data_IF_054605253142
#
_entry.id   IF_054605253142
#
_cell.length_a   1.000
_cell.length_b   1.000
_cell.length_c   1.000
_cell.angle_alpha   90.00
_cell.angle_beta   90.00
_cell.angle_gamma   90.00
#
_symmetry.space_group_name_H-M   'P 1'
#
loop_
_entity.id
_entity.type
_entity.pdbx_description
1 polymer ?
#
# COMPACT_ATOMS: atom_id res chain seq x y z
N UNK A 1 -8.77 -1.81 -13.02
CA UNK A 1 -9.78 -1.21 -13.85
C UNK A 1 -10.13 -0.70 -14.98
N UNK A 2 -10.74 -0.41 -16.43
CA UNK A 2 -9.70 0.72 -17.34
C UNK A 2 -10.76 1.71 -17.25
N UNK A 3 -9.52 2.76 -17.24
CA UNK A 3 -10.13 4.56 -17.42
C UNK A 3 -10.56 4.98 -18.45
N UNK A 4 -11.75 4.39 -18.63
CA UNK A 4 -12.54 5.03 -19.48
C UNK A 4 -13.57 6.04 -19.43
N UNK A 5 -13.93 7.06 -20.03
CA UNK A 5 -15.14 8.48 -19.96
C UNK A 5 -16.05 7.28 -20.39
N UNK A 6 -16.80 7.69 -20.13
CA UNK A 6 -18.33 6.96 -20.90
C UNK A 6 -18.32 7.12 -22.15
N UNK A 7 -17.57 8.59 -22.78
CA UNK A 7 -17.59 8.30 -24.34
C UNK A 7 -17.02 7.66 -25.07
N UNK A 8 -15.60 7.17 -24.67
CA UNK A 8 -14.36 6.15 -24.74
C UNK A 8 -15.45 4.76 -24.80
N UNK A 9 -16.16 4.54 -23.44
CA UNK A 9 -16.85 3.39 -23.63
C UNK A 9 -17.86 3.55 -24.44
N UNK A 10 -18.68 4.46 -24.53
CA UNK A 10 -20.09 4.39 -25.65
C UNK A 10 -19.15 4.13 -27.06
N UNK A 11 -17.90 4.50 -27.79
CA UNK A 11 -17.44 4.03 -28.65
C UNK A 11 -17.04 2.93 -29.01
N UNK A 12 -16.46 2.14 -27.80
CA UNK A 12 -16.03 0.81 -27.92
C UNK A 12 -17.49 -0.06 -28.06
N UNK A 13 -18.72 0.03 -27.48
CA UNK A 13 -20.01 -0.82 -27.94
C UNK A 13 -20.49 -0.22 -29.11
N UNK A 14 -19.63 0.08 -30.02
CA UNK A 14 -19.88 0.66 -31.39
C UNK A 14 -21.14 1.10 -31.57
N UNK A 15 -21.18 2.05 -30.90
CA UNK A 15 -22.75 2.93 -30.91
C UNK A 15 -23.92 2.49 -29.91
N UNK A 16 -23.56 1.04 -29.40
CA UNK A 16 -25.03 0.35 -29.28
C UNK A 16 -25.66 0.60 -27.78
N UNK A 17 -24.25 1.45 -27.43
CA UNK A 17 -25.24 2.11 -25.66
C UNK A 17 -24.40 3.88 -25.87
N UNK A 18 -25.20 4.44 -25.90
CA UNK A 18 -24.82 5.88 -25.68
C UNK A 18 -24.50 6.61 -24.34
N UNK A 19 -23.64 7.57 -24.55
CA UNK A 19 -23.22 8.19 -22.82
C UNK A 19 -24.76 8.16 -22.33
N UNK A 20 -25.32 8.89 -22.81
CA UNK A 20 -26.83 9.22 -21.12
C UNK A 20 -27.13 7.96 -20.82
N UNK A 21 -27.16 6.98 -21.60
CA UNK A 21 -27.56 5.52 -21.08
C UNK A 21 -26.32 4.96 -20.18
N UNK A 22 -25.37 4.94 -20.56
CA UNK A 22 -24.20 5.07 -19.15
C UNK A 22 -23.86 5.14 -18.42
N UNK A 23 -24.47 6.95 -17.90
CA UNK A 23 -25.17 7.62 -16.85
C UNK A 23 -26.00 7.19 -15.93
N UNK A 24 -27.18 7.08 -16.68
CA UNK A 24 -27.95 6.18 -15.99
C UNK A 24 -28.03 5.21 -15.65
N UNK A 25 -27.31 4.51 -15.59
CA UNK A 25 -26.59 2.77 -15.43
C UNK A 25 -25.90 3.11 -13.94
N UNK A 26 -24.50 4.07 -13.90
CA UNK A 26 -23.76 4.00 -13.14
C UNK A 26 -24.39 5.09 -12.60
N UNK A 27 -25.56 5.69 -12.50
CA UNK A 27 -26.55 6.46 -11.44
C UNK A 27 -27.09 5.47 -11.02
N UNK A 28 -27.75 4.12 -11.02
CA UNK A 28 -28.28 3.60 -10.94
C UNK A 28 -29.95 3.64 -11.34
N UNK A 29 -30.15 4.61 -11.87
CA UNK A 29 -31.34 5.17 -12.61
C UNK A 29 -32.42 4.35 -13.29
N UNK A 30 -31.33 3.44 -14.24
CA UNK A 30 -31.89 2.40 -15.17
C UNK A 30 -31.26 0.91 -15.14
N UNK A 31 -31.66 0.10 -15.36
CA UNK A 31 -31.26 -1.03 -15.22
C UNK A 31 -30.69 -1.51 -16.96
N UNK A 32 -29.39 -1.85 -17.23
CA UNK A 32 -29.21 -2.37 -18.58
C UNK A 32 -29.99 -3.75 -18.93
N UNK A 33 -30.27 -3.82 -20.27
CA UNK A 33 -30.89 -5.33 -21.06
C UNK A 33 -29.60 -6.20 -20.81
N UNK A 34 -30.15 -7.52 -20.96
CA UNK A 34 -29.20 -8.44 -21.37
C UNK A 34 -27.93 -8.37 -22.93
N UNK A 35 -28.52 -7.47 -23.87
CA UNK A 35 -27.90 -7.42 -24.68
C UNK A 35 -26.86 -5.79 -24.73
N UNK A 36 -27.36 -5.19 -23.57
CA UNK A 36 -26.37 -3.79 -23.75
C UNK A 36 -25.44 -4.52 -22.32
N UNK A 37 -25.90 -5.17 -21.49
CA UNK A 37 -24.65 -5.83 -20.66
C UNK A 37 -23.74 -6.63 -21.17
N UNK A 38 -23.75 -7.32 -22.56
CA UNK A 38 -23.28 -8.31 -23.19
C UNK A 38 -22.09 -7.30 -24.23
N UNK A 39 -22.78 -6.14 -24.43
CA UNK A 39 -22.02 -5.18 -25.00
C UNK A 39 -20.96 -4.39 -24.21
N UNK A 40 -21.63 -4.09 -23.18
CA UNK A 40 -20.40 -3.39 -21.86
C UNK A 40 -19.97 -4.26 -21.28
N UNK A 41 -19.82 -5.67 -21.11
CA UNK A 41 -18.89 -7.04 -21.04
C UNK A 41 -17.77 -6.71 -22.09
N UNK A 42 -18.47 -7.15 -23.40
CA UNK A 42 -17.16 -6.88 -24.64
C UNK A 42 -16.49 -5.70 -24.53
N UNK A 43 -16.95 -4.62 -24.75
CA UNK A 43 -16.10 -3.44 -24.22
C UNK A 43 -15.55 -2.77 -23.34
N UNK A 44 -15.40 -3.57 -22.55
CA UNK A 44 -14.84 -3.58 -20.99
C UNK A 44 -13.65 -4.54 -21.00
N UNK A 45 -13.75 -5.33 -21.71
CA UNK A 45 -13.31 -7.26 -21.60
C UNK A 45 -13.42 -7.51 -20.14
N UNK A 46 -14.66 -7.96 -19.75
CA UNK A 46 -15.01 -8.25 -18.23
C UNK A 46 -15.86 -9.06 -18.88
N UNK A 47 -15.82 -10.31 -17.72
CA UNK A 47 -16.85 -11.06 -17.74
C UNK A 47 -18.06 -10.75 -17.90
N UNK A 48 -19.05 -11.38 -18.40
CA UNK A 48 -20.71 -10.98 -18.13
C UNK A 48 -21.34 -11.02 -16.81
N UNK A 49 -21.01 -12.50 -15.74
CA UNK A 49 -21.21 -12.55 -14.96
C UNK A 49 -20.79 -11.38 -13.82
N UNK A 50 -19.32 -10.74 -14.02
CA UNK A 50 -19.12 -9.56 -13.11
C UNK A 50 -19.70 -8.84 -12.64
N UNK A 51 -20.87 -8.18 -13.85
CA UNK A 51 -22.04 -7.29 -13.49
C UNK A 51 -22.88 -7.61 -12.49
N UNK A 52 -23.17 -8.75 -12.11
CA UNK A 52 -24.15 -9.30 -11.53
C UNK A 52 -23.38 -9.85 -10.11
N UNK A 53 -22.29 -9.77 -9.79
CA UNK A 53 -22.12 -10.57 -8.34
C UNK A 53 -22.45 -9.31 -7.46
N UNK A 54 -22.92 -9.63 -6.23
CA UNK A 54 -23.24 -8.93 -4.76
C UNK A 54 -22.07 -8.50 -4.62
N UNK A 55 -22.30 -7.08 -4.33
CA UNK A 55 -21.41 -5.92 -3.45
C UNK A 55 -21.45 -6.58 -2.73
N UNK A 56 -20.93 -7.49 -1.69
CA UNK A 56 -20.64 -7.82 -0.22
C UNK A 56 -19.74 -7.13 0.76
N UNK A 57 -19.02 -6.31 0.40
CA UNK A 57 -17.69 -5.93 1.23
C UNK A 57 -18.17 -4.49 1.34
N UNK A 58 -18.03 -3.95 2.22
CA UNK A 58 -18.08 -2.47 3.47
C UNK A 58 -17.09 -2.36 3.57
N UNK A 59 -16.20 -0.96 2.71
CA UNK A 59 -14.72 -0.47 2.76
C UNK A 59 -14.86 0.57 3.55
N UNK A 60 -14.22 0.52 5.31
CA UNK A 60 -14.36 2.11 5.47
C UNK A 60 -12.60 2.46 5.75
N UNK A 61 -12.82 3.91 6.21
CA UNK A 61 -11.51 4.55 5.84
C UNK A 61 -11.20 4.56 7.58
N UNK A 62 -10.06 4.93 7.85
CA UNK A 62 -9.96 5.35 9.82
C UNK A 62 -10.35 6.66 9.57
N UNK A 63 -10.71 7.48 11.05
CA UNK A 63 -11.32 8.37 11.06
C UNK A 63 -10.62 9.74 10.69
N UNK A 64 -8.91 9.59 10.89
CA UNK A 64 -7.97 10.11 10.23
C UNK A 64 -7.37 10.32 9.24
N UNK A 65 -7.81 9.53 8.02
CA UNK A 65 -7.24 9.29 7.00
C UNK A 65 -8.10 10.63 6.31
N UNK A 66 -7.37 11.74 5.83
CA UNK A 66 -7.75 12.79 5.42
C UNK A 66 -7.20 12.65 3.93
N UNK A 67 -7.96 12.94 2.56
CA UNK A 67 -7.08 13.32 1.32
C UNK A 67 -5.84 13.90 1.07
N UNK A 68 -4.58 13.23 0.73
CA UNK A 68 -3.94 13.72 -0.51
C UNK A 68 -4.41 14.34 -1.45
N UNK A 69 -4.37 15.01 -1.53
CA UNK A 69 -5.17 16.76 -1.89
C UNK A 69 -5.43 16.73 -3.54
N UNK A 70 -4.07 15.99 -4.42
CA UNK A 70 -3.39 15.63 -5.44
C UNK A 70 -4.21 14.92 -6.38
N UNK A 71 -4.86 14.22 -5.92
CA UNK A 71 -5.90 12.60 -7.38
C UNK A 71 -6.66 13.69 -7.71
N UNK A 72 -6.96 13.51 -8.69
CA UNK A 72 -8.73 13.78 -9.67
C UNK A 72 -9.71 13.30 -8.78
N UNK A 73 -11.02 13.58 -9.09
CA UNK A 73 -12.04 13.01 -8.50
C UNK A 73 -12.16 11.52 -9.00
N UNK A 74 -11.95 11.77 -10.35
CA UNK A 74 -12.10 10.82 -11.06
C UNK A 74 -11.24 9.33 -10.50
N UNK A 75 -9.97 9.88 -10.69
CA UNK A 75 -9.02 8.85 -10.24
C UNK A 75 -9.25 8.54 -9.42
N UNK A 76 -9.89 9.17 -8.07
CA UNK A 76 -10.31 8.53 -6.20
C UNK A 76 -11.33 7.34 -6.60
N UNK A 77 -11.93 8.06 -7.54
CA UNK A 77 -13.22 6.69 -7.77
C UNK A 77 -12.79 5.67 -8.34
N UNK A 78 -11.90 5.61 -9.43
CA UNK A 78 -11.59 4.48 -9.90
C UNK A 78 -10.76 3.96 -8.97
N UNK A 79 -9.54 3.97 -8.21
CA UNK A 79 -8.65 3.39 -7.13
C UNK A 79 -9.36 3.06 -6.22
N UNK A 80 -10.95 3.66 -5.57
CA UNK A 80 -11.64 3.23 -4.61
C UNK A 80 -12.52 1.63 -5.10
N UNK A 81 -12.96 1.72 -6.57
CA UNK A 81 -13.69 0.93 -6.75
C UNK A 81 -12.54 -0.22 -7.45
N UNK A 82 -11.51 -0.01 -7.75
CA UNK A 82 -10.37 -0.83 -7.95
C UNK A 82 -10.36 -2.11 -6.29
N UNK A 83 -9.65 -1.17 -5.66
CA UNK A 83 -9.38 -1.52 -4.17
C UNK A 83 -10.55 -2.57 -3.53
N UNK A 84 -11.72 -2.18 -3.57
CA UNK A 84 -12.87 -2.92 -3.44
C UNK A 84 -13.06 -4.14 -4.37
N UNK A 85 -12.77 -4.48 -5.31
CA UNK A 85 -13.07 -5.30 -5.98
C UNK A 85 -11.95 -6.41 -5.76
N UNK A 86 -10.56 -5.62 -5.71
CA UNK A 86 -9.36 -6.40 -5.15
C UNK A 86 -9.39 -7.31 -3.67
N UNK A 87 -10.42 -6.52 -2.91
CA UNK A 87 -10.46 -6.56 -1.60
C UNK A 87 -11.52 -7.43 -1.61
N UNK A 88 -12.76 -7.77 -2.48
CA UNK A 88 -13.90 -8.49 -2.22
C UNK A 88 -13.23 -9.98 -2.77
N UNK A 89 -12.50 -10.20 -3.45
CA UNK A 89 -11.53 -11.23 -4.24
C UNK A 89 -10.93 -11.83 -2.75
N UNK A 90 -10.28 -11.28 -2.47
CA UNK A 90 -9.52 -11.00 -1.66
C UNK A 90 -10.04 -11.79 -0.02
N UNK A 91 -11.21 -11.38 0.33
CA UNK A 91 -12.36 -12.19 1.28
C UNK A 91 -13.00 -13.59 0.75
N UNK A 92 -13.29 -13.54 -0.83
CA UNK A 92 -13.33 -14.42 -0.80
C UNK A 92 -12.79 -15.67 -0.81
N UNK A 93 -11.60 -15.71 -1.23
CA UNK A 93 -10.21 -16.46 -1.09
C UNK A 93 -10.31 -17.01 0.57
N UNK A 94 -9.50 -16.29 1.32
CA UNK A 94 -9.61 -16.69 2.70
C UNK A 94 -11.16 -16.74 3.37
N UNK A 95 -12.42 -16.78 2.72
CA UNK A 95 -13.55 -17.67 3.46
C UNK A 95 -13.18 -19.13 2.76
N UNK A 96 -13.24 -19.13 1.64
CA UNK A 96 -12.78 -20.39 0.85
C UNK A 96 -11.90 -21.83 1.15
N UNK A 97 -11.04 -21.16 1.80
CA UNK A 97 -9.84 -21.97 2.67
C UNK A 97 -10.15 -21.77 3.63
N UNK A 98 -10.67 -20.80 4.68
CA UNK A 98 -11.50 -20.66 6.26
C UNK A 98 -9.96 -20.21 6.43
N UNK A 99 -9.62 -19.24 6.17
CA UNK A 99 -7.97 -19.41 6.45
C UNK A 99 -8.09 -18.08 6.73
N UNK A 100 -9.53 -16.91 7.27
CA UNK A 100 -9.21 -15.67 7.77
C UNK A 100 -8.84 -14.92 8.60
N UNK A 101 -7.76 -14.34 8.44
CA UNK A 101 -7.44 -13.59 9.65
C UNK A 101 -7.81 -12.49 10.35
N UNK A 102 -7.53 -12.45 11.90
CA UNK A 102 -7.90 -11.01 12.06
C UNK A 102 -7.23 -9.99 12.64
N UNK A 103 -6.56 -8.93 12.54
CA UNK A 103 -5.51 -7.70 13.29
C UNK A 103 -6.20 -7.98 14.61
N UNK A 104 -5.28 -8.49 15.72
CA UNK A 104 -5.88 -8.30 16.93
C UNK A 104 -4.61 -7.72 17.52
N UNK A 105 -3.90 -6.95 17.09
CA UNK A 105 -2.78 -6.55 17.98
C UNK A 105 -3.56 -4.84 18.37
N UNK A 106 -3.62 -5.04 19.42
CA UNK A 106 -3.57 -4.15 20.33
C UNK A 106 -2.50 -3.11 21.05
N UNK A 107 -2.70 -1.81 20.82
CA UNK A 107 -1.59 -0.84 21.69
C UNK A 107 -2.27 0.29 22.16
N UNK A 108 -3.56 0.05 22.25
CA UNK A 108 -4.41 1.32 23.13
C UNK A 108 -4.10 1.57 24.38
N UNK A 109 -2.68 1.20 24.84
CA UNK A 109 -2.34 1.36 25.82
C UNK A 109 -1.18 2.45 25.97
N UNK A 110 -0.84 2.61 24.20
CA UNK A 110 -0.14 3.64 24.56
C UNK A 110 -0.76 4.99 23.60
N UNK A 111 -1.10 6.01 24.15
CA UNK A 111 -1.64 7.18 23.38
C UNK A 111 -0.39 8.16 23.27
N UNK A 112 -0.37 8.20 21.60
CA UNK A 112 0.80 8.57 20.90
C UNK A 112 0.23 10.38 20.54
N UNK A 113 1.50 11.07 20.92
CA UNK A 113 1.29 12.55 20.98
C UNK A 113 2.81 13.29 20.28
N UNK A 114 3.79 12.51 20.92
CA UNK A 114 4.97 13.31 20.71
C UNK A 114 6.12 11.98 19.78
N UNK A 115 6.77 12.23 19.19
CA UNK A 115 8.01 11.17 18.93
C UNK A 115 8.48 10.02 19.62
N UNK A 116 8.67 10.31 20.96
CA UNK A 116 9.27 9.31 21.84
C UNK A 116 7.77 8.54 22.13
N UNK A 117 6.79 8.67 21.99
CA UNK A 117 5.85 7.58 22.00
C UNK A 117 6.05 6.87 20.64
N UNK A 118 5.94 7.42 19.79
CA UNK A 118 6.30 6.79 18.78
C UNK A 118 7.48 5.60 18.70
N UNK A 119 8.39 5.98 19.50
CA UNK A 119 9.65 5.02 19.83
C UNK A 119 9.07 3.82 20.80
N UNK A 120 8.34 3.85 21.62
CA UNK A 120 7.78 3.15 22.32
C UNK A 120 6.79 2.39 21.62
N UNK A 121 6.10 2.45 20.59
CA UNK A 121 5.28 2.07 19.58
C UNK A 121 5.98 0.74 19.27
N UNK A 122 7.43 1.56 18.15
CA UNK A 122 8.36 0.65 17.95
C UNK A 122 9.16 -0.38 18.64
N UNK A 123 9.25 0.32 19.24
CA UNK A 123 10.04 -0.79 20.16
C UNK A 123 9.00 -1.58 21.05
N UNK A 124 8.09 -1.88 21.09
CA UNK A 124 6.97 -2.70 21.56
C UNK A 124 6.47 -3.77 20.39
N UNK A 125 5.84 -3.30 19.27
CA UNK A 125 5.73 -3.62 17.89
C UNK A 125 7.24 -4.96 17.59
N UNK A 126 8.57 -4.23 17.56
CA UNK A 126 9.59 -5.17 17.30
C UNK A 126 9.88 -6.07 18.09
N UNK A 127 9.80 -5.88 19.80
CA UNK A 127 10.04 -6.74 20.71
C UNK A 127 8.65 -7.43 20.78
N UNK A 128 7.48 -7.57 20.80
CA UNK A 128 5.95 -8.59 20.63
C UNK A 128 6.37 -9.37 19.14
N UNK A 129 6.61 -8.89 18.11
CA UNK A 129 7.03 -9.35 16.95
C UNK A 129 8.40 -10.12 16.25
N UNK A 130 9.22 -9.90 17.71
CA UNK A 130 10.67 -10.57 17.91
C UNK A 130 11.48 -10.36 16.13
N UNK A 131 11.46 -8.96 15.90
CA UNK A 131 12.16 -8.44 14.92
C UNK A 131 13.33 -7.96 15.32
N UNK A 132 13.93 -7.61 16.41
CA UNK A 132 15.81 -7.40 16.64
C UNK A 132 15.88 -5.91 16.44
N UNK A 133 16.93 -5.36 16.12
CA UNK A 133 17.32 -4.03 15.76
C UNK A 133 17.42 -3.94 14.27
N UNK A 134 17.72 -5.00 13.80
CA UNK A 134 18.47 -4.97 12.24
C UNK A 134 17.36 -5.17 11.27
N UNK A 135 17.87 -5.10 9.79
CA UNK A 135 17.07 -4.55 8.74
C UNK A 135 15.77 -5.79 8.70
N UNK A 136 14.68 -5.12 8.66
CA UNK A 136 13.20 -5.57 7.90
C UNK A 136 13.54 -6.54 6.78
N UNK A 137 13.71 -7.28 6.26
CA UNK A 137 14.05 -8.25 4.82
C UNK A 137 12.69 -8.22 4.11
N UNK A 138 11.35 -8.52 4.41
CA UNK A 138 10.27 -8.04 3.81
C UNK A 138 9.44 -7.75 4.75
N UNK A 139 8.96 -6.13 4.39
CA UNK A 139 7.96 -4.91 4.87
C UNK A 139 6.09 -5.71 4.69
N UNK A 140 5.68 -6.09 3.50
CA UNK A 140 5.16 -6.53 3.00
C UNK A 140 4.44 -8.26 3.33
N UNK A 141 5.31 -9.17 3.60
CA UNK A 141 5.41 -10.37 4.40
C UNK A 141 4.91 -10.49 5.59
N UNK A 142 6.03 -8.99 6.35
CA UNK A 142 5.85 -9.24 7.77
C UNK A 142 4.33 -8.68 8.53
N UNK A 143 4.18 -7.65 7.60
CA UNK A 143 2.47 -7.45 7.61
C UNK A 143 1.71 -8.57 7.38
N UNK A 144 1.98 -9.06 6.16
CA UNK A 144 0.68 -10.55 5.99
C UNK A 144 0.59 -11.31 7.09
N UNK A 145 1.82 -11.54 7.66
CA UNK A 145 1.69 -12.82 8.73
C UNK A 145 0.89 -12.05 9.92
N UNK A 146 1.17 -11.39 9.74
CA UNK A 146 0.45 -10.39 10.76
C UNK A 146 -1.45 -10.31 11.48
N UNK A 147 -1.51 -10.38 10.18
CA UNK A 147 -3.06 -10.64 9.83
C UNK A 147 -3.48 -9.44 9.09
N UNK A 148 -2.84 -8.00 8.16
CA UNK A 148 -3.20 -7.30 7.52
C UNK A 148 -3.37 -7.96 6.51
N UNK A 149 -3.87 -7.55 4.83
CA UNK A 149 -4.10 -7.61 3.61
C UNK A 149 -3.37 -6.88 2.58
N UNK A 150 -2.20 -7.08 1.77
CA UNK A 150 -1.54 -5.77 1.35
C UNK A 150 -2.30 -6.33 -0.42
N UNK A 151 -2.77 -5.61 -0.81
CA UNK A 151 -2.79 -5.06 -1.93
C UNK A 151 -1.98 -4.20 -2.80
N UNK A 152 -1.46 -4.88 -4.20
CA UNK A 152 -0.83 -3.80 -5.22
C UNK A 152 -1.99 -3.42 -6.49
N UNK A 153 -2.30 -1.72 -6.77
CA UNK A 153 -2.49 -1.36 -7.54
C UNK A 153 -2.07 -0.67 -8.35
N UNK A 154 -2.04 -0.39 -9.54
CA UNK A 154 -1.42 0.79 -10.38
C UNK A 154 -2.35 1.82 -10.69
N UNK A 155 -1.57 3.10 -10.19
CA UNK A 155 -2.09 4.66 -9.68
C UNK A 155 -1.06 5.59 -10.22
N UNK A 156 -1.57 6.28 -10.49
CA UNK A 156 -1.15 7.76 -10.23
C UNK A 156 0.32 7.96 -9.67
N UNK A 157 1.44 8.35 -9.95
CA UNK A 157 2.35 9.12 -9.08
C UNK A 157 1.88 10.10 -7.82
N UNK A 158 0.76 10.30 -8.04
CA UNK A 158 0.27 10.94 -6.69
C UNK A 158 -0.88 10.36 -5.87
N UNK A 159 -0.64 9.04 -5.97
CA UNK A 159 -1.24 8.22 -4.88
C UNK A 159 -0.37 7.04 -4.21
N UNK A 160 0.45 6.96 -3.42
CA UNK A 160 1.28 6.49 -2.41
C UNK A 160 0.40 4.94 -1.98
N UNK A 161 -0.20 5.39 -1.08
CA UNK A 161 -0.89 4.28 -0.59
C UNK A 161 -2.14 4.96 0.48
N UNK A 162 -2.33 3.79 0.67
CA UNK A 162 -3.92 3.61 2.03
C UNK A 162 -4.30 2.73 2.47
N UNK A 163 -4.64 2.54 3.86
CA UNK A 163 -4.90 1.78 5.02
C UNK A 163 -6.67 1.84 4.68
N UNK A 164 -7.45 0.52 4.53
CA UNK A 164 -8.76 0.71 4.37
C UNK A 164 -9.56 -0.34 5.58
N UNK A 165 -10.14 -0.57 6.00
CA UNK A 165 -11.20 -1.52 6.82
C UNK A 165 -11.69 -2.22 5.91
N UNK A 166 -11.82 -3.69 5.99
CA UNK A 166 -12.93 -4.72 5.43
C UNK A 166 -13.47 -5.31 6.89
N UNK A 167 -14.94 -4.75 7.26
CA UNK A 167 -15.74 -4.59 8.86
C UNK A 167 -14.31 -4.18 9.72
N UNK A 168 -14.36 -4.47 11.28
CA UNK A 168 -14.02 -4.00 11.79
C UNK A 168 -12.44 -4.31 12.10
N UNK A 169 -12.19 -5.50 11.58
CA UNK A 169 -10.96 -6.06 12.11
C UNK A 169 -9.85 -6.48 11.30
N UNK A 170 -10.13 -6.31 9.42
CA UNK A 170 -9.49 -6.63 8.76
C UNK A 170 -9.05 -5.67 7.80
N UNK A 171 -7.57 -5.02 8.16
CA UNK A 171 -6.92 -3.94 7.56
C UNK A 171 -6.60 -4.45 6.64
N UNK A 172 -6.66 -3.43 4.96
CA UNK A 172 -6.47 -3.80 3.91
C UNK A 172 -5.66 -2.79 3.63
N UNK A 173 -4.14 -2.82 3.40
CA UNK A 173 -3.28 -1.46 2.72
C UNK A 173 -2.99 -1.82 1.26
N UNK A 174 -3.38 -0.63 0.99
CA UNK A 174 -2.84 -0.39 -0.93
C UNK A 174 -1.97 0.05 -1.01
N UNK A 175 -1.30 -0.24 -2.33
CA UNK A 175 0.40 -0.07 -2.39
C UNK A 175 0.45 0.41 -3.60
N UNK A 176 0.98 1.60 -4.01
CA UNK A 176 0.94 1.49 -5.79
C UNK A 176 1.99 0.48 -6.15
N UNK A 177 1.95 0.03 -7.09
CA UNK A 177 2.69 -1.20 -7.67
C UNK A 177 3.86 -0.39 -8.34
N UNK A 178 4.02 0.88 -8.74
CA UNK A 178 5.18 1.45 -9.75
C UNK A 178 6.06 1.92 -9.19
N UNK A 179 5.69 2.07 -7.12
CA UNK A 179 6.94 2.34 -6.86
C UNK A 179 7.98 2.11 -6.70
N UNK A 180 9.63 2.19 -6.15
CA UNK A 180 10.41 1.67 -6.03
C UNK A 180 10.33 0.83 -4.35
N UNK A 181 11.16 -0.14 -4.03
CA UNK A 181 10.94 -0.97 -3.34
C UNK A 181 11.21 -0.18 -1.82
N UNK A 182 12.15 0.84 -1.92
CA UNK A 182 12.26 1.25 -0.54
C UNK A 182 11.18 2.75 -0.43
N UNK A 183 9.97 2.95 -1.25
CA UNK A 183 8.61 3.90 -1.36
C UNK A 183 7.87 2.62 -0.86
N UNK A 184 7.48 1.37 -1.19
CA UNK A 184 7.11 0.53 -0.89
C UNK A 184 6.73 0.13 0.46
N UNK A 185 8.26 0.10 0.91
CA UNK A 185 8.29 -0.27 2.30
C UNK A 185 8.13 0.90 3.16
N UNK A 186 8.41 1.91 3.02
CA UNK A 186 7.78 3.27 3.72
C UNK A 186 6.56 3.90 3.98
N UNK A 187 5.90 3.45 2.78
CA UNK A 187 4.12 3.76 2.72
C UNK A 187 3.60 2.80 3.22
N UNK A 188 4.04 1.54 3.41
CA UNK A 188 3.46 -0.07 3.94
C UNK A 188 3.35 0.58 5.58
N UNK A 189 4.70 1.07 5.97
CA UNK A 189 4.61 0.80 7.24
C UNK A 189 4.28 2.55 7.76
N UNK A 190 4.31 3.16 6.99
CA UNK A 190 3.13 4.39 6.87
C UNK A 190 1.95 4.65 7.43
N UNK A 191 1.43 3.77 6.15
CA UNK A 191 -0.26 3.18 6.47
C UNK A 191 -0.71 1.99 7.72
N UNK A 192 0.45 1.01 7.56
CA UNK A 192 0.32 0.66 9.03
C UNK A 192 0.61 1.49 10.42
N UNK A 193 1.44 2.50 10.50
CA UNK A 193 1.20 3.68 11.83
C UNK A 193 -0.20 4.34 11.56
N UNK A 194 -0.94 4.68 10.60
CA UNK A 194 -2.20 5.14 10.71
C UNK A 194 -3.53 4.19 11.27
N UNK A 195 -3.20 2.82 11.09
CA UNK A 195 -4.08 2.05 11.75
C UNK A 195 -3.61 1.25 12.91
N UNK A 196 -2.25 1.49 13.84
CA UNK A 196 -1.98 0.45 14.66
C UNK A 196 -2.14 1.54 15.97
N UNK A 197 -1.60 2.80 15.30
CA UNK A 197 -1.13 4.15 16.90
C UNK A 197 -2.31 4.69 17.01
N UNK A 198 -2.64 4.82 18.46
CA UNK A 198 -3.94 5.51 18.87
C UNK A 198 -3.03 6.76 18.72
N UNK A 199 -3.55 7.88 18.01
CA UNK A 199 -3.21 9.29 18.25
C UNK A 199 -4.02 9.96 18.85
N UNK A 200 -3.34 10.90 19.65
CA UNK A 200 -4.44 12.18 20.28
C UNK A 200 -5.22 12.87 18.86
N UNK A 201 -6.47 13.37 20.46
CA UNK A 201 -7.32 13.69 19.46
C UNK A 201 -6.82 15.44 19.56
N UNK A 202 -5.76 16.10 19.82
CA UNK A 202 -5.27 17.70 20.18
C UNK A 202 -4.56 17.28 19.01
N UNK A 203 -3.97 16.38 17.79
CA UNK A 203 -3.00 16.82 17.17
C UNK A 203 -3.47 16.81 15.80
N UNK A 204 -3.49 17.96 15.40
CA UNK A 204 -3.54 18.28 13.86
C UNK A 204 -3.21 16.71 12.95
N UNK A 205 -3.65 17.30 11.52
CA UNK A 205 -3.83 16.34 10.69
C UNK A 205 -2.33 15.75 10.50
N UNK A 206 -1.74 17.23 9.55
CA UNK A 206 -0.42 17.75 9.92
C UNK A 206 0.58 16.86 10.71
N UNK A 207 0.55 16.62 12.21
CA UNK A 207 0.96 16.32 12.89
C UNK A 207 1.04 14.96 12.71
N UNK A 208 0.18 14.27 12.98
CA UNK A 208 -0.57 12.79 12.87
C UNK A 208 0.29 12.33 11.30
N UNK A 209 0.31 12.97 10.63
CA UNK A 209 1.49 12.53 9.37
C UNK A 209 2.26 12.72 9.34
N UNK A 210 3.08 13.59 10.43
CA UNK A 210 4.45 13.67 10.81
C UNK A 210 5.06 12.53 11.34
N UNK A 211 4.09 12.02 12.57
CA UNK A 211 4.23 10.87 13.32
C UNK A 211 4.33 9.35 12.59
N UNK A 212 3.71 9.58 11.60
CA UNK A 212 3.37 8.21 10.61
C UNK A 212 4.96 7.98 9.99
N UNK A 213 5.47 8.88 9.52
CA UNK A 213 6.19 9.40 8.53
C UNK A 213 7.64 8.87 9.65
N UNK A 214 7.36 9.45 10.46
CA UNK A 214 8.49 8.98 12.06
C UNK A 214 8.34 7.85 12.30
N UNK A 215 6.93 7.52 12.87
CA UNK A 215 7.08 5.59 13.04
C UNK A 215 7.73 4.72 11.51
N UNK A 216 7.33 5.10 10.20
CA UNK A 216 8.32 4.28 9.27
C UNK A 216 9.58 4.06 8.74
N UNK A 217 10.09 5.54 9.62
CA UNK A 217 11.66 5.94 9.57
C UNK A 217 12.31 4.74 10.71
N UNK A 218 11.37 5.09 12.21
CA UNK A 218 12.18 3.84 13.04
C UNK A 218 11.76 2.80 13.21
N UNK A 219 10.91 1.96 11.98
CA UNK A 219 10.71 1.13 12.11
C UNK A 219 11.75 0.53 11.07
N UNK A 220 11.63 1.43 10.06
CA UNK A 220 13.34 0.71 9.07
C UNK A 220 14.62 0.67 9.50
N UNK A 221 14.95 2.00 10.21
CA UNK A 221 15.76 2.04 10.61
C UNK A 221 16.02 3.09 12.52
N UNK A 222 15.99 2.34 12.90
CA UNK A 222 16.06 2.73 14.56
C UNK A 222 17.15 3.78 15.44
N UNK A 223 16.60 4.70 16.02
CA UNK A 223 17.17 5.24 16.60
C UNK A 223 18.66 4.93 17.47
N UNK A 224 18.30 3.55 18.08
CA UNK A 224 19.41 2.92 18.13
C UNK A 224 20.34 2.18 17.34
N UNK A 225 20.05 2.40 16.13
CA UNK A 225 20.93 1.86 15.01
C UNK A 225 22.08 2.99 14.55
N UNK A 226 21.49 4.13 14.95
CA UNK A 226 21.61 5.35 14.19
C UNK A 226 23.09 5.96 15.17
N UNK A 227 22.66 5.74 16.25
CA UNK A 227 23.41 6.61 17.20
C UNK A 227 25.04 5.88 17.44
N UNK A 228 25.05 4.45 17.45
CA UNK A 228 26.34 3.59 17.33
C UNK A 228 27.05 4.03 16.02
N UNK A 229 26.58 4.13 14.62
CA UNK A 229 26.80 4.41 13.37
C UNK A 229 27.56 5.89 13.09
N UNK A 230 26.99 6.96 13.86
CA UNK A 230 27.24 8.54 13.48
C UNK A 230 27.52 9.58 14.90
N UNK A 231 27.35 8.44 15.88
CA UNK A 231 27.72 9.43 17.36
C UNK A 231 26.54 9.78 17.73
N UNK A 232 26.72 11.01 18.70
CA UNK A 232 25.39 12.09 18.98
C UNK A 232 25.65 13.15 18.05
N UNK A 233 26.67 13.25 16.96
CA UNK A 233 26.62 14.37 16.27
C UNK A 233 27.70 14.47 14.95
N UNK A 234 27.02 15.23 13.82
CA UNK A 234 27.61 14.65 12.64
C UNK A 234 28.10 16.29 11.94
N UNK A 235 29.43 16.92 11.54
CA UNK A 235 29.34 18.07 10.88
C UNK A 235 29.38 17.76 9.06
N UNK A 236 29.46 16.64 8.81
CA UNK A 236 29.43 16.40 7.59
C UNK A 236 28.77 14.77 7.68
N UNK A 237 28.12 14.81 6.19
CA UNK A 237 27.46 14.01 5.52
C UNK A 237 28.43 13.06 4.24
N UNK A 238 28.74 12.42 4.80
CA UNK A 238 29.58 10.72 3.65
C UNK A 238 28.38 9.84 2.70
N UNK A 239 28.58 10.39 1.74
CA UNK A 239 27.43 9.58 0.88
C UNK A 239 27.83 8.24 0.79
N UNK A 240 28.93 7.87 0.71
CA UNK A 240 29.15 6.24 0.90
C UNK A 240 28.48 5.14 2.18
N UNK A 241 28.60 6.10 3.15
CA UNK A 241 27.85 5.81 4.34
C UNK A 241 26.47 5.55 4.31
N UNK A 242 26.13 6.69 3.78
CA UNK A 242 24.81 7.07 3.78
C UNK A 242 23.67 5.81 2.57
N UNK A 243 24.91 5.68 1.43
CA UNK A 243 24.33 4.61 0.37
C UNK A 243 24.73 3.20 1.23
N UNK A 244 25.60 2.80 2.23
CA UNK A 244 25.85 1.57 2.51
C UNK A 244 24.09 1.08 3.20
N UNK A 245 23.82 2.40 4.13
CA UNK A 245 22.32 2.56 5.11
C UNK A 245 21.21 1.88 4.22
N UNK A 246 21.22 2.57 2.85
CA UNK A 246 20.45 2.62 2.20
C UNK A 246 20.20 1.02 1.54
N UNK A 247 21.12 0.59 0.95
CA UNK A 247 21.43 -0.94 0.74
C UNK A 247 20.80 -2.07 2.22
N UNK A 248 21.81 -1.34 2.92
CA UNK A 248 21.26 -2.69 4.00
C UNK A 248 19.78 -2.94 4.73
N UNK A 249 19.51 -1.95 4.78
CA UNK A 249 18.25 -1.25 5.74
C UNK A 249 17.49 -1.16 4.23
N UNK A 250 17.03 -1.06 3.36
CA UNK A 250 16.30 -0.76 2.41
C UNK A 250 15.12 0.66 2.65
N UNK A 251 15.48 1.45 2.69
CA UNK A 251 14.94 2.80 3.14
C UNK A 251 15.84 3.54 1.95
N UNK A 252 14.85 4.70 1.36
CA UNK A 252 15.57 5.92 0.56
C UNK A 252 16.59 6.62 0.90
N UNK A 253 17.45 7.24 0.85
CA UNK A 253 18.76 8.51 1.22
C UNK A 253 18.01 9.68 1.94
N UNK A 254 16.70 10.26 0.98
CA UNK A 254 15.98 10.89 1.89
C UNK A 254 15.42 10.47 3.11
N UNK A 255 15.18 9.46 3.25
CA UNK A 255 14.50 9.37 4.68
C UNK A 255 15.37 9.06 5.86
N UNK A 256 16.80 8.19 5.28
CA UNK A 256 17.89 8.63 6.34
C UNK A 256 18.35 10.08 6.45
N UNK A 257 18.59 10.55 5.65
CA UNK A 257 18.60 12.40 5.88
C UNK A 257 17.56 12.83 6.88
N UNK A 258 16.51 12.27 6.64
CA UNK A 258 15.28 13.14 7.66
C UNK A 258 15.69 12.37 8.89
N UNK A 259 15.73 10.86 9.03
CA UNK A 259 15.79 10.71 10.08
C UNK A 259 17.43 10.97 11.22
N UNK A 260 18.08 11.22 10.58
CA UNK A 260 19.69 12.02 10.98
C UNK A 260 19.16 13.20 11.75
N UNK A 261 17.99 13.99 11.24
CA UNK A 261 17.81 15.59 11.45
C UNK A 261 16.90 15.05 12.25
N UNK A 262 15.90 14.46 12.60
CA UNK A 262 14.50 14.01 13.51
C UNK A 262 15.51 13.60 14.71
N UNK A 263 16.63 12.78 14.97
CA UNK A 263 17.62 12.60 15.80
C UNK A 263 18.50 13.11 16.30
N UNK A 264 18.66 14.72 15.59
CA UNK A 264 19.43 15.56 16.24
C UNK A 264 20.97 15.18 15.96
N UNK A 265 21.13 14.17 14.96
CA UNK A 265 22.18 13.58 14.79
C UNK A 265 23.03 14.66 13.73
N UNK A 266 21.76 15.31 12.81
CA UNK A 266 22.55 15.92 11.85
C UNK A 266 21.93 17.34 12.34
N UNK A 267 22.31 18.36 12.07
CA UNK A 267 22.29 20.11 12.27
C UNK A 267 20.78 20.45 11.42
N UNK A 268 19.98 21.47 11.61
CA UNK A 268 19.11 21.89 10.51
C UNK A 268 19.77 22.42 9.54
N UNK A 269 21.42 23.08 9.44
CA UNK A 269 22.27 23.90 8.39
C UNK A 269 22.65 22.62 7.79
N UNK A 270 22.83 21.55 8.00
CA UNK A 270 23.87 20.61 7.18
C UNK A 270 22.54 19.97 6.37
N UNK A 271 21.34 19.68 7.29
CA UNK A 271 20.21 19.26 6.20
C UNK A 271 19.52 20.02 5.13
N UNK A 272 19.82 21.74 5.36
CA UNK A 272 19.39 22.39 4.31
C UNK A 272 20.40 22.17 3.52
N UNK A 273 21.81 22.47 3.42
CA UNK A 273 23.14 22.25 3.13
C UNK A 273 23.05 21.36 1.60
N UNK A 274 22.54 20.03 2.60
CA UNK A 274 22.82 18.62 1.46
C UNK A 274 21.63 18.88 0.05
N UNK A 275 20.25 19.37 0.78
CA UNK A 275 19.13 19.51 -0.11
C UNK A 275 19.46 20.87 -1.06
N UNK A 276 20.19 21.23 -1.20
CA UNK A 276 20.36 22.86 -1.79
C UNK A 276 21.81 22.19 -3.06
N UNK A 277 22.57 21.37 -2.25
CA UNK A 277 23.42 20.64 -3.12
C UNK A 277 22.90 19.41 -3.90
N UNK A 278 21.72 18.89 -3.89
CA UNK A 278 21.44 17.65 -4.53
C UNK A 278 20.43 18.64 -5.70
N UNK A 279 19.99 19.69 -5.08
CA UNK A 279 19.06 20.48 -6.40
C UNK A 279 19.52 20.74 -7.33
N UNK A 280 20.91 21.39 -6.79
CA UNK A 280 22.24 22.17 -8.21
C UNK A 280 22.62 21.08 -8.90
N UNK A 281 23.15 19.68 -7.95
CA UNK A 281 24.34 18.59 -8.82
C UNK A 281 23.69 17.68 -9.19
N UNK A 282 23.13 17.23 -10.54
CA UNK A 282 22.75 16.23 -11.32
C UNK A 282 22.90 15.21 -10.36
N UNK A 283 23.91 14.61 -10.73
CA UNK A 283 24.78 13.63 -10.22
C UNK A 283 24.38 12.86 -8.50
N UNK A 284 24.08 14.25 -8.17
CA UNK A 284 23.81 14.14 -6.01
C UNK A 284 22.21 13.45 -6.03
N UNK A 285 21.59 14.41 -7.27
CA UNK A 285 20.44 14.02 -7.44
C UNK A 285 20.04 12.62 -8.01
N UNK A 286 20.37 12.82 -9.37
CA UNK A 286 20.78 10.73 -9.36
C UNK A 286 20.88 10.00 -8.90
N UNK A 287 21.90 10.28 -8.22
CA UNK A 287 22.32 8.99 -6.65
C UNK A 287 21.46 9.00 -6.00
N UNK A 288 20.82 10.16 -5.46
CA UNK A 288 20.10 10.00 -4.13
C UNK A 288 18.58 9.16 -4.72
N UNK A 289 18.15 9.28 -5.85
CA UNK A 289 17.00 8.81 -6.58
C UNK A 289 17.49 7.06 -6.78
N UNK A 290 18.61 6.41 -6.89
CA UNK A 290 18.51 5.35 -7.41
C UNK A 290 18.55 4.50 -6.00
N UNK A 291 17.77 2.96 -6.42
CA UNK A 291 17.79 2.23 -5.46
C UNK A 291 18.45 1.14 -5.40
N UNK A 292 19.30 0.92 -4.34
CA UNK A 292 20.26 0.37 -4.50
C UNK A 292 20.19 -1.67 -3.72
N UNK A 293 18.91 -1.48 -2.90
CA UNK A 293 18.42 -2.15 -2.02
C UNK A 293 17.70 -3.47 -2.96
N UNK A 294 18.67 -4.79 -2.47
CA UNK A 294 18.17 -5.81 -3.57
C UNK A 294 17.40 -6.91 -2.79
N UNK A 295 16.22 -6.42 -2.18
CA UNK A 295 14.89 -6.83 -1.40
C UNK A 295 13.98 -6.95 -2.27
N UNK A 296 13.32 -7.38 -2.23
CA UNK A 296 11.84 -7.62 -2.80
C UNK A 296 10.78 -7.57 -1.97
N UNK A 297 9.61 -6.58 -2.83
CA UNK A 297 8.78 -6.29 -1.56
C UNK A 297 7.37 -6.17 -2.79
N UNK A 298 6.72 -7.47 -2.49
CA UNK A 298 5.63 -7.99 -3.45
C UNK A 298 4.76 -9.29 -2.51
N UNK A 299 3.89 -9.14 -2.65
CA UNK A 299 2.68 -9.58 -1.96
C UNK A 299 2.26 -10.89 -2.88
N UNK A 300 2.74 -11.99 -2.09
CA UNK A 300 2.60 -13.67 -2.63
C UNK A 300 1.02 -14.49 -2.30
N UNK A 301 1.15 -13.69 -1.20
CA UNK A 301 -0.12 -14.38 -0.64
C UNK A 301 -1.50 -14.18 -0.80
N UNK A 302 -2.27 -13.53 -1.70
CA UNK A 302 -3.28 -13.51 -2.38
C UNK A 302 -3.22 -14.63 -3.54
N UNK A 303 -2.34 -14.41 -4.40
CA UNK A 303 -2.01 -15.51 -5.30
C UNK A 303 -2.07 -17.24 -4.91
N UNK A 304 -0.69 -17.10 -3.71
CA UNK A 304 -0.51 -18.52 -3.25
C UNK A 304 -2.08 -19.26 -2.40
N UNK A 305 -2.69 -17.99 -1.56
CA UNK A 305 -4.42 -19.02 -1.75
C UNK A 305 -5.19 -19.26 -2.72
N UNK A 306 -4.98 -18.39 -3.51
CA UNK A 306 -5.74 -18.68 -4.81
C UNK A 306 -5.09 -20.26 -5.38
N UNK A 307 -3.85 -20.63 -5.55
CA UNK A 307 -3.43 -21.29 -6.04
C UNK A 307 -3.14 -22.81 -5.22
N UNK A 308 -3.23 -22.36 -3.99
CA UNK A 308 -3.65 -23.80 -2.89
C UNK A 308 -5.44 -24.56 -3.04
N UNK A 309 -6.07 -23.25 -2.98
CA UNK A 309 -7.90 -23.39 -3.18
C UNK A 309 -8.00 -24.45 -4.65
N UNK A 310 -7.35 -23.95 -5.78
CA UNK A 310 -7.12 -24.42 -6.79
C UNK A 310 -6.89 -25.72 -6.62
N UNK A 311 -5.37 -26.38 -5.97
CA UNK A 311 -4.72 -27.72 -6.13
C UNK A 311 -5.80 -28.70 -5.13
N UNK A 312 -6.13 -27.77 -3.65
CA UNK A 312 -7.56 -28.69 -2.75
C UNK A 312 -8.88 -28.91 -3.77
N UNK A 313 -8.99 -28.26 -5.46
CA UNK A 313 -10.40 -28.55 -6.10
C UNK A 313 -11.41 -28.02 -5.30
N UNK A 314 -11.11 -27.12 -4.47
CA UNK A 314 -12.02 -26.03 -3.76
C UNK A 314 -12.80 -24.85 -4.90
N UNK A 315 -11.80 -24.73 -5.68
CA UNK A 315 -12.19 -23.68 -6.91
C UNK A 315 -12.30 -24.22 -8.19
N UNK A 316 -12.57 -24.13 -9.30
CA UNK A 316 -12.06 -24.63 -10.45
C UNK A 316 -11.13 -23.84 -11.06
N UNK A 317 -10.07 -23.82 -12.41
CA UNK A 317 -9.49 -23.11 -13.08
C UNK A 317 -9.94 -21.74 -13.74
N UNK A 318 -11.18 -21.98 -14.24
CA UNK A 318 -11.98 -20.77 -14.52
C UNK A 318 -12.24 -19.32 -13.45
N UNK A 319 -12.60 -19.95 -12.09
CA UNK A 319 -12.79 -19.21 -10.89
C UNK A 319 -11.69 -18.94 -10.33
N UNK A 320 -10.10 -19.69 -10.44
CA UNK A 320 -8.78 -19.32 -10.29
C UNK A 320 -8.55 -17.98 -11.14
N UNK A 321 -8.79 -18.24 -12.33
CA UNK A 321 -8.37 -17.54 -13.18
C UNK A 321 -8.72 -15.89 -12.76
N UNK A 322 -10.40 -15.79 -12.81
CA UNK A 322 -11.40 -14.54 -12.63
C UNK A 322 -11.19 -14.17 -11.30
N UNK A 323 -10.45 -14.69 -9.65
CA UNK A 323 -9.30 -14.22 -8.73
C UNK A 323 -8.50 -13.42 -8.90
N UNK A 324 -7.75 -13.67 -10.04
CA UNK A 324 -6.51 -13.80 -10.03
C UNK A 324 -6.66 -12.39 -11.18
N UNK A 325 -7.51 -12.45 -12.07
CA UNK A 325 -7.92 -11.41 -13.10
C UNK A 325 -6.80 -11.68 -14.09
N UNK A 326 -6.30 -12.83 -14.59
CA UNK A 326 -5.66 -13.40 -15.33
C UNK A 326 -6.23 -14.46 -16.20
N UNK A 327 -5.91 -14.60 -17.90
CA UNK A 327 -6.29 -15.60 -18.02
C UNK A 327 -5.46 -17.37 -18.56
N UNK A 328 -4.50 -16.96 -17.69
CA UNK A 328 -3.67 -18.67 -18.00
C UNK A 328 -3.06 -18.72 -16.65
N UNK A 329 -3.11 -19.62 -15.78
CA UNK A 329 -2.78 -20.42 -15.12
C UNK A 329 -1.32 -21.77 -15.60
N UNK A 330 -0.36 -21.61 -15.48
CA UNK A 330 0.65 -22.47 -15.87
C UNK A 330 0.58 -23.79 -14.29
N UNK A 331 0.20 -25.16 -14.37
CA UNK A 331 0.94 -26.07 -13.63
C UNK A 331 0.80 -27.23 -14.55
N UNK A 332 1.38 -28.07 -13.58
CA UNK A 332 1.46 -29.78 -13.57
C UNK A 332 0.53 -30.72 -12.82
N UNK A 333 -0.36 -31.23 -13.29
CA UNK A 333 -0.75 -32.21 -13.01
C UNK A 333 -0.57 -33.38 -12.93
N UNK A 334 -1.34 -34.67 -11.82
CA UNK A 334 -0.62 -35.83 -11.72
C UNK A 334 -1.66 -36.16 -12.99
N UNK A 335 -1.23 -37.08 -14.13
CA UNK A 335 -2.17 -37.71 -15.08
C UNK A 335 -2.83 -38.97 -14.71
#
# INVERSE_FOLDING_TARGET
MKRLTMEELSLRTNGEVSKPNISKYEAGKMMPSSKVHIALAKALGMDFEYFFRPVTVQITRPADYRKKSKLSKGDEKAINEEVKDKAERYMEIEDTLSVSMRFDYDLSDIEVSTRKDVKRVVARIRQDWHLGLGPLSNIINLLESHGLRVIEIEAPDAFDGMCVFVGEKKPVLVLNKHYTVERKRFTGLHEFGHSVMRMSDKLTDKDKESLCNYFAGEMLLSSEVLQPIFGAHINKVFLNEIGRLQTQFGISIDAIMHRLKDERIMSDALYSQFYIEKNVDKKLKAWAKTSTYLGEETSYRFSRMVYRALAENLISEEKANEILGTNEISYIANK
#
